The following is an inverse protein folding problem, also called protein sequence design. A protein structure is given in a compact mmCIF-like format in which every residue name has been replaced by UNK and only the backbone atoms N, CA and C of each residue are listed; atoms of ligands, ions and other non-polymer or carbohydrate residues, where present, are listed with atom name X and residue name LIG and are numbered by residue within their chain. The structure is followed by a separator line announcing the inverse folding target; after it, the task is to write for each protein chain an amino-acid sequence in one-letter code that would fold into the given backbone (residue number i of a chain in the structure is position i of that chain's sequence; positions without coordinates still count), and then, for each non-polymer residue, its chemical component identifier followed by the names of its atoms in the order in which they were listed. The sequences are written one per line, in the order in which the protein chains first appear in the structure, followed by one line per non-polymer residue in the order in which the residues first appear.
data_IF_266705205915
#
_entry.id   IF_266705205915
#
_cell.length_a   1.000
_cell.length_b   1.000
_cell.length_c   1.000
_cell.angle_alpha   90.00
_cell.angle_beta   90.00
_cell.angle_gamma   90.00
#
_symmetry.space_group_name_H-M   'P 1'
#
loop_
_entity.id
_entity.type
_entity.pdbx_description
1 polymer ?
#
# COMPACT_ATOMS: atom_id res chain seq x y z
N UNK A 1 -59.93 -36.69 -36.29
CA UNK A 1 -60.12 -35.70 -34.67
C UNK A 1 -58.49 -35.31 -34.32
N UNK A 2 -58.05 -34.48 -34.75
CA UNK A 2 -56.43 -34.10 -34.39
C UNK A 2 -56.57 -32.87 -33.52
N UNK A 3 -56.22 -32.83 -32.46
CA UNK A 3 -56.00 -32.16 -31.21
C UNK A 3 -54.91 -31.74 -31.27
N UNK A 4 -54.49 -30.30 -31.96
CA UNK A 4 -53.29 -29.38 -31.54
C UNK A 4 -53.19 -29.06 -30.35
N UNK A 5 -52.23 -29.52 -29.59
CA UNK A 5 -51.28 -28.66 -28.20
C UNK A 5 -50.51 -27.34 -29.22
N UNK A 6 -50.96 -26.45 -28.47
CA UNK A 6 -49.85 -25.25 -28.70
C UNK A 6 -49.03 -25.12 -27.13
N UNK A 7 -47.77 -25.28 -26.97
CA UNK A 7 -46.97 -25.21 -26.15
C UNK A 7 -46.63 -23.57 -26.29
N UNK A 8 -47.29 -22.66 -25.46
CA UNK A 8 -47.02 -21.20 -25.38
C UNK A 8 -45.51 -21.52 -24.15
N UNK A 9 -44.28 -21.08 -24.71
CA UNK A 9 -43.24 -20.83 -23.93
C UNK A 9 -43.24 -19.59 -23.63
N UNK A 10 -43.62 -19.44 -21.74
CA UNK A 10 -42.82 -18.38 -21.46
C UNK A 10 -41.30 -17.97 -21.44
N UNK A 11 -41.34 -17.05 -22.21
CA UNK A 11 -39.52 -16.56 -22.14
C UNK A 11 -39.81 -15.64 -20.58
N UNK A 12 -38.98 -16.11 -20.38
CA UNK A 12 -38.85 -15.41 -18.50
C UNK A 12 -37.60 -14.47 -19.08
N UNK A 13 -37.86 -13.15 -19.35
CA UNK A 13 -36.87 -12.27 -19.35
C UNK A 13 -36.36 -11.71 -18.30
N UNK A 14 -35.51 -12.20 -17.33
CA UNK A 14 -34.71 -12.41 -16.22
C UNK A 14 -33.61 -11.06 -17.24
N UNK A 15 -34.34 -9.52 -16.31
CA UNK A 15 -33.61 -8.59 -16.17
C UNK A 15 -31.72 -9.24 -15.84
N UNK A 16 -30.97 -8.90 -17.04
CA UNK A 16 -29.50 -9.09 -16.64
C UNK A 16 -29.58 -7.60 -15.79
N UNK A 17 -29.33 -7.96 -14.28
CA UNK A 17 -29.18 -6.59 -13.45
C UNK A 17 -27.99 -6.42 -14.29
N UNK A 18 -27.68 -5.18 -14.93
CA UNK A 18 -26.10 -4.74 -15.00
C UNK A 18 -25.73 -4.51 -13.31
N UNK A 19 -24.32 -5.39 -13.30
CA UNK A 19 -23.47 -5.14 -12.27
C UNK A 19 -23.14 -3.81 -12.41
N UNK A 20 -23.78 -2.97 -11.67
CA UNK A 20 -23.28 -1.25 -11.32
C UNK A 20 -21.88 -1.74 -11.23
N UNK A 21 -20.74 -0.65 -12.40
CA UNK A 21 -20.20 -0.31 -12.58
C UNK A 21 -19.63 0.44 -11.28
N UNK A 22 -18.07 0.03 -10.68
CA UNK A 22 -17.69 1.11 -9.75
C UNK A 22 -16.42 2.11 -9.88
N UNK A 23 -15.32 1.75 -10.74
CA UNK A 23 -15.07 2.91 -11.06
C UNK A 23 -15.53 3.83 -12.85
N UNK A 24 -14.99 5.00 -12.96
CA UNK A 24 -14.99 6.14 -13.60
C UNK A 24 -13.41 6.27 -13.97
N UNK A 25 -13.18 6.35 -15.56
CA UNK A 25 -12.02 6.52 -15.66
C UNK A 25 -11.14 7.98 -15.58
N UNK A 26 -10.76 8.60 -14.67
CA UNK A 26 -9.67 9.67 -14.59
C UNK A 26 -8.54 10.49 -15.33
N UNK A 27 -8.06 9.40 -16.00
CA UNK A 27 -7.07 9.76 -16.93
C UNK A 27 -6.86 10.72 -18.01
N UNK A 28 -7.68 11.23 -18.54
CA UNK A 28 -7.36 12.70 -19.00
C UNK A 28 -7.35 13.54 -18.34
N UNK A 29 -7.23 13.53 -17.09
CA UNK A 29 -7.13 14.65 -15.96
C UNK A 29 -5.54 14.69 -15.84
N UNK A 30 -4.75 13.84 -16.36
CA UNK A 30 -3.13 13.67 -16.51
C UNK A 30 -2.97 14.33 -16.96
N UNK A 31 -1.96 15.29 -17.05
CA UNK A 31 -1.13 15.98 -17.76
C UNK A 31 0.30 14.98 -18.67
N UNK A 32 0.94 15.31 -19.44
CA UNK A 32 2.08 14.60 -19.92
C UNK A 32 1.92 13.87 -19.32
N UNK A 33 1.12 12.72 -19.23
CA UNK A 33 1.46 11.42 -19.53
C UNK A 33 1.73 10.38 -20.71
N UNK A 34 3.31 10.69 -20.78
CA UNK A 34 3.49 9.78 -22.02
C UNK A 34 3.32 8.16 -21.47
N UNK A 35 3.28 7.12 -22.40
CA UNK A 35 3.99 5.93 -22.32
C UNK A 35 5.20 5.56 -21.59
N UNK A 36 5.62 5.06 -20.52
CA UNK A 36 7.20 4.19 -20.10
C UNK A 36 6.46 3.47 -19.05
N UNK A 37 8.01 2.90 -18.78
CA UNK A 37 7.69 1.75 -18.05
C UNK A 37 7.68 2.26 -16.19
N UNK A 38 6.42 2.43 -15.94
CA UNK A 38 6.42 2.77 -14.82
C UNK A 38 6.40 1.80 -13.71
N UNK A 39 6.90 1.98 -12.53
CA UNK A 39 6.85 1.13 -11.53
C UNK A 39 6.43 1.16 -9.91
N UNK A 40 6.81 1.33 -9.21
CA UNK A 40 6.26 2.13 -7.91
C UNK A 40 5.95 3.90 -8.11
N UNK A 41 4.77 3.59 -7.06
CA UNK A 41 4.09 4.94 -6.61
C UNK A 41 3.88 5.08 -5.57
N UNK A 42 3.91 6.26 -4.45
CA UNK A 42 4.02 7.08 -3.82
C UNK A 42 3.31 8.08 -3.21
N UNK A 43 2.92 8.09 -2.12
CA UNK A 43 1.66 9.08 -2.25
C UNK A 43 2.59 9.88 -0.29
N UNK A 44 3.18 11.03 -0.75
CA UNK A 44 3.60 11.85 -0.05
C UNK A 44 4.16 13.11 -0.27
N UNK A 45 4.09 13.94 0.76
CA UNK A 45 4.39 15.71 0.39
C UNK A 45 5.85 16.29 0.03
N UNK A 46 6.15 15.79 -1.15
CA UNK A 46 8.10 16.00 -1.94
C UNK A 46 8.56 16.66 -1.84
N UNK A 47 7.51 18.17 -1.48
CA UNK A 47 7.86 19.38 -2.17
C UNK A 47 7.45 20.63 -0.86
N UNK A 48 7.34 19.93 0.18
CA UNK A 48 7.08 20.40 1.36
C UNK A 48 6.07 21.47 1.77
N UNK A 49 4.90 21.37 0.63
CA UNK A 49 3.60 22.22 0.33
C UNK A 49 2.62 22.00 1.34
N UNK A 50 2.52 21.08 2.24
CA UNK A 50 1.98 20.30 2.61
C UNK A 50 0.19 19.91 2.39
N UNK A 51 0.43 19.70 0.95
CA UNK A 51 -0.41 18.53 0.11
C UNK A 51 0.10 17.38 -0.35
N UNK A 52 -0.45 15.99 -0.35
CA UNK A 52 0.28 15.42 -0.96
C UNK A 52 0.10 14.75 -2.47
N UNK A 53 1.80 14.56 -2.99
CA UNK A 53 1.81 14.19 -4.27
C UNK A 53 1.86 12.96 -4.68
N UNK A 54 1.41 12.58 -5.91
CA UNK A 54 1.80 11.48 -6.41
C UNK A 54 2.92 11.03 -6.91
N UNK A 55 4.15 10.54 -6.14
CA UNK A 55 5.52 10.37 -6.93
C UNK A 55 4.97 9.17 -7.83
N UNK A 56 6.13 8.94 -9.09
CA UNK A 56 6.33 8.16 -9.66
C UNK A 56 7.33 7.43 -10.17
N UNK A 57 7.73 6.39 -10.07
CA UNK A 57 9.10 5.90 -10.24
C UNK A 57 9.11 5.16 -11.74
N UNK A 58 10.63 5.62 -12.67
CA UNK A 58 10.53 5.48 -13.71
C UNK A 58 11.59 4.67 -14.53
N UNK A 59 10.85 3.71 -15.08
CA UNK A 59 12.62 2.62 -14.95
C UNK A 59 13.06 3.28 -16.15
N UNK A 60 12.52 4.03 -17.33
CA UNK A 60 13.44 4.41 -18.58
C UNK A 60 13.64 6.08 -18.56
N UNK A 61 13.13 6.75 -17.59
CA UNK A 61 13.44 8.01 -17.03
C UNK A 61 13.91 8.50 -16.12
N UNK A 62 13.72 10.08 -16.17
CA UNK A 62 13.78 10.47 -14.78
C UNK A 62 12.38 10.11 -13.65
N UNK A 63 12.77 10.23 -12.55
CA UNK A 63 11.03 10.39 -11.51
C UNK A 63 10.50 11.23 -11.43
N UNK A 64 9.75 11.54 -11.51
CA UNK A 64 8.69 12.95 -11.48
C UNK A 64 7.87 12.50 -10.17
N UNK A 65 6.87 13.66 -10.15
CA UNK A 65 5.52 13.66 -8.99
C UNK A 65 4.63 14.32 -9.85
N UNK A 66 3.55 14.44 -9.21
CA UNK A 66 2.09 15.32 -9.98
C UNK A 66 1.91 15.49 -8.61
N UNK A 67 1.44 16.68 -8.63
CA UNK A 67 0.42 17.92 -7.89
C UNK A 67 -0.67 18.03 -8.13
N UNK A 68 -1.97 18.20 -7.64
CA UNK A 68 -3.21 18.43 -8.19
C UNK A 68 -3.54 19.95 -8.14
N UNK A 69 -3.44 20.87 -9.52
CA UNK A 69 -4.03 21.95 -9.55
C UNK A 69 -5.39 21.73 -10.59
N UNK A 70 -6.19 22.49 -9.86
CA UNK A 70 -7.74 22.75 -10.40
C UNK A 70 -8.49 21.61 -11.33
N UNK A 71 -8.42 20.60 -10.69
CA UNK A 71 -8.82 18.96 -10.72
C UNK A 71 -7.67 18.26 -12.30
N UNK A 72 -6.52 18.91 -12.21
CA UNK A 72 -5.85 18.13 -12.81
C UNK A 72 -4.14 17.96 -12.52
N UNK A 73 -3.95 17.09 -12.49
CA UNK A 73 -2.64 15.67 -11.88
C UNK A 73 -1.30 16.71 -13.01
N UNK A 74 -0.62 17.89 -12.44
CA UNK A 74 0.21 18.44 -13.09
C UNK A 74 1.69 18.11 -12.99
N UNK A 75 2.77 17.92 -14.16
CA UNK A 75 3.60 16.91 -13.74
C UNK A 75 4.78 17.71 -13.14
N UNK A 76 5.42 17.34 -12.19
CA UNK A 76 7.03 18.18 -11.76
C UNK A 76 8.29 17.35 -12.12
N UNK A 77 9.35 18.09 -11.84
CA UNK A 77 10.48 17.24 -12.09
C UNK A 77 10.87 17.58 -10.52
N UNK A 78 12.14 15.73 -10.00
CA UNK A 78 12.82 16.47 -8.81
C UNK A 78 14.59 16.48 -9.25
N UNK A 79 14.83 17.88 -9.01
CA UNK A 79 16.02 18.20 -8.94
C UNK A 79 17.00 18.20 -7.88
N UNK A 80 17.88 17.16 -8.06
CA UNK A 80 18.65 17.34 -9.09
C UNK A 80 17.66 15.94 -10.27
N UNK A 81 17.80 15.95 -11.34
CA UNK A 81 17.02 14.73 -12.34
C UNK A 81 18.08 13.57 -11.59
N UNK A 82 16.68 12.52 -11.04
CA UNK A 82 17.50 11.10 -11.29
C UNK A 82 16.85 10.11 -12.48
N UNK A 83 17.73 9.49 -12.97
CA UNK A 83 17.68 9.49 -14.38
C UNK A 83 18.25 7.51 -14.17
N UNK A 84 17.56 6.42 -12.72
CA UNK A 84 18.19 5.74 -12.88
C UNK A 84 16.77 4.98 -13.22
N UNK A 85 17.48 3.37 -13.25
CA UNK A 85 16.38 2.36 -13.24
C UNK A 85 15.53 2.15 -12.05
N UNK A 86 14.26 3.18 -12.01
CA UNK A 86 13.49 2.96 -10.88
C UNK A 86 12.73 1.81 -10.49
N UNK A 87 12.28 1.02 -9.55
CA UNK A 87 10.93 0.00 -9.66
C UNK A 87 10.10 0.38 -7.95
N UNK A 88 11.07 1.15 -7.53
CA UNK A 88 9.99 0.82 -6.28
C UNK A 88 10.24 2.21 -5.46
N UNK A 89 9.25 2.77 -4.65
CA UNK A 89 9.49 3.91 -3.94
C UNK A 89 8.58 4.02 -2.75
N UNK A 90 9.47 5.03 -1.77
CA UNK A 90 9.02 4.87 -0.02
C UNK A 90 8.92 6.35 0.31
N UNK A 91 8.59 6.87 1.21
CA UNK A 91 8.90 8.12 2.19
C UNK A 91 8.22 7.83 3.80
N UNK A 92 9.08 8.20 4.08
CA UNK A 92 9.01 8.77 5.64
C UNK A 92 9.89 9.41 6.31
N UNK A 93 9.64 10.53 7.94
CA UNK A 93 10.37 11.49 8.54
C UNK A 93 11.63 10.69 8.96
N UNK A 94 13.28 10.78 8.19
CA UNK A 94 14.23 9.60 8.77
C UNK A 94 15.02 10.71 9.77
N UNK A 95 14.82 11.94 9.56
CA UNK A 95 15.55 13.01 10.27
C UNK A 95 15.32 13.87 11.53
N UNK A 96 13.42 13.65 11.62
CA UNK A 96 12.94 13.90 12.85
C UNK A 96 12.57 15.66 12.41
N UNK A 97 12.66 16.00 10.90
CA UNK A 97 12.15 17.79 10.43
C UNK A 97 10.62 17.53 10.59
N UNK A 98 10.02 16.77 10.29
CA UNK A 98 8.46 16.89 9.89
C UNK A 98 8.50 17.21 8.74
N UNK A 99 9.39 16.50 7.85
CA UNK A 99 8.71 16.54 6.31
C UNK A 99 9.53 14.89 5.98
N UNK A 100 8.98 13.99 5.08
CA UNK A 100 9.04 12.69 5.13
C UNK A 100 10.33 12.77 3.64
N UNK A 101 11.61 12.29 4.09
CA UNK A 101 12.75 11.49 2.74
C UNK A 101 12.42 10.78 2.07
N UNK A 102 12.43 10.76 0.60
CA UNK A 102 12.00 9.63 -0.23
C UNK A 102 13.06 8.88 -0.70
N UNK A 103 13.04 7.43 -0.56
CA UNK A 103 13.41 6.32 -0.79
C UNK A 103 13.80 6.43 -2.80
N UNK A 104 14.31 5.86 -3.28
CA UNK A 104 14.12 5.43 -4.54
C UNK A 104 14.84 4.28 -4.74
N UNK A 105 14.12 3.15 -5.06
CA UNK A 105 15.20 1.67 -4.86
C UNK A 105 15.43 1.65 -6.44
N UNK A 106 16.75 1.89 -6.73
CA UNK A 106 17.37 1.18 -8.60
C UNK A 106 17.60 -0.37 -8.41
N UNK A 107 17.17 -0.33 -9.83
CA UNK A 107 18.08 -1.51 -10.22
C UNK A 107 18.37 -1.98 -11.88
N UNK A 108 19.69 -2.32 -12.11
CA UNK A 108 19.82 -2.82 -13.58
C UNK A 108 20.14 -4.40 -13.45
N UNK A 109 19.39 -5.28 -12.74
CA UNK A 109 19.48 -7.09 -12.54
C UNK A 109 18.33 -7.30 -12.06
N UNK A 110 17.61 -8.51 -12.53
CA UNK A 110 16.88 -9.19 -11.34
C UNK A 110 16.91 -9.44 -10.31
N UNK A 111 18.10 -9.60 -10.18
CA UNK A 111 18.53 -10.13 -8.48
C UNK A 111 19.86 -10.28 -8.42
N UNK A 112 20.52 -10.39 -7.10
CA UNK A 112 21.65 -10.38 -6.76
C UNK A 112 22.48 -9.07 -6.94
N UNK A 113 23.56 -8.62 -7.29
CA UNK A 113 24.70 -7.72 -6.78
C UNK A 113 23.96 -6.65 -8.31
N UNK A 114 24.66 -5.65 -8.09
CA UNK A 114 23.86 -4.41 -8.87
C UNK A 114 24.67 -3.26 -9.07
N UNK A 115 24.87 -2.43 -10.08
CA UNK A 115 25.89 -0.92 -10.36
C UNK A 115 24.31 0.19 -9.91
N UNK A 116 23.89 0.21 -10.51
CA UNK A 116 23.05 1.16 -10.32
C UNK A 116 22.91 1.70 -8.60
N UNK A 117 23.12 2.58 -8.46
CA UNK A 117 22.63 3.43 -7.02
C UNK A 117 21.43 3.86 -6.52
N UNK A 118 20.82 3.50 -5.51
CA UNK A 118 19.29 3.72 -4.68
C UNK A 118 19.67 5.41 -4.12
N UNK A 119 18.92 5.99 -4.49
CA UNK A 119 18.60 7.34 -3.90
C UNK A 119 17.61 7.68 -2.72
N UNK A 120 18.21 8.39 -1.61
CA UNK A 120 17.67 9.10 -0.89
C UNK A 120 17.35 10.58 -0.69
N UNK A 121 16.33 10.70 -0.96
CA UNK A 121 15.78 12.41 -1.40
C UNK A 121 15.30 13.12 -0.13
N UNK A 122 15.88 14.01 0.37
CA UNK A 122 15.60 15.11 1.38
C UNK A 122 15.42 16.23 0.65
N UNK A 123 14.30 17.11 0.87
CA UNK A 123 14.21 18.45 0.69
C UNK A 123 14.44 19.79 1.85
N UNK A 124 15.37 20.42 1.38
CA UNK A 124 15.82 21.14 2.15
C UNK A 124 15.24 22.99 2.52
N UNK A 125 13.79 22.66 2.08
CA UNK A 125 12.66 23.72 1.43
C UNK A 125 13.53 24.72 0.33
N UNK A 126 14.81 24.25 0.14
CA UNK A 126 15.23 25.16 -1.12
C UNK A 126 15.97 24.30 -2.40
N UNK A 127 16.15 22.88 -2.12
CA UNK A 127 16.25 22.00 -3.31
C UNK A 127 16.55 20.58 -2.28
N UNK A 128 16.74 19.71 -3.67
CA UNK A 128 16.66 18.32 -3.33
C UNK A 128 18.12 18.13 -3.06
N UNK A 129 18.32 17.28 -2.20
CA UNK A 129 19.45 16.71 -1.86
C UNK A 129 19.81 14.96 -1.77
N UNK A 130 19.97 14.16 -2.34
CA UNK A 130 20.36 13.40 -2.30
C UNK A 130 21.78 12.70 -1.28
N UNK A 131 20.69 12.11 -0.17
CA UNK A 131 21.78 11.84 1.24
C UNK A 131 22.49 10.79 0.90
N UNK A 132 22.15 9.67 0.01
CA UNK A 132 23.01 8.50 -0.26
C UNK A 132 24.56 9.03 -1.22
N UNK A 133 24.57 10.46 -1.38
CA UNK A 133 25.17 11.31 -2.31
C UNK A 133 26.48 11.78 -1.54
N UNK A 134 26.15 11.58 -0.54
CA UNK A 134 27.01 12.33 0.58
C UNK A 134 28.96 11.41 0.98
N UNK A 135 29.62 12.23 0.83
CA UNK A 135 30.72 11.47 0.87
C UNK A 135 31.04 10.36 1.78
N UNK A 136 30.29 10.76 3.29
CA UNK A 136 30.43 10.18 4.05
C UNK A 136 28.96 8.81 4.85
N UNK A 137 28.57 8.80 3.28
CA UNK A 137 27.04 8.21 3.32
C UNK A 137 27.88 6.77 2.12
N UNK A 138 28.62 7.03 1.31
CA UNK A 138 28.94 6.09 0.00
C UNK A 138 29.12 4.49 0.18
N UNK A 139 29.45 3.98 1.24
CA UNK A 139 29.71 2.82 1.76
C UNK A 139 28.19 2.71 2.63
N UNK A 140 27.50 3.55 2.77
CA UNK A 140 26.08 3.00 2.58
C UNK A 140 25.40 2.86 1.48
N UNK A 141 25.36 2.16 1.08
CA UNK A 141 25.14 2.05 -0.87
C UNK A 141 24.36 0.98 -0.92
N UNK A 142 23.55 0.56 -1.09
CA UNK A 142 22.50 -0.46 -1.25
C UNK A 142 23.36 -1.36 -2.81
N UNK A 143 24.20 -2.43 -2.86
CA UNK A 143 24.80 -3.45 -3.70
C UNK A 143 24.22 -4.16 -4.24
N UNK A 144 23.07 -4.76 -3.82
CA UNK A 144 22.10 -5.85 -4.15
C UNK A 144 20.88 -4.89 -4.84
N UNK A 145 20.23 -5.96 -5.57
CA UNK A 145 18.81 -5.69 -6.30
C UNK A 145 17.50 -5.62 -5.32
N UNK A 146 17.57 -4.42 -4.83
CA UNK A 146 16.20 -4.45 -4.02
C UNK A 146 14.66 -4.65 -4.91
N UNK A 147 13.62 -4.79 -3.67
CA UNK A 147 12.15 -5.34 -4.50
C UNK A 147 10.99 -4.80 -3.83
N UNK A 148 11.29 -4.30 -2.70
CA UNK A 148 10.90 -3.70 -2.13
C UNK A 148 11.10 -2.61 -0.71
N UNK A 149 10.74 -1.84 -0.79
CA UNK A 149 11.40 -0.54 0.31
C UNK A 149 10.24 -0.02 0.87
N UNK A 150 10.54 0.68 2.44
CA UNK A 150 9.61 1.37 3.04
C UNK A 150 10.69 1.90 4.47
N UNK A 151 9.45 1.74 5.37
CA UNK A 151 10.49 2.46 6.51
C UNK A 151 9.65 1.39 7.80
N UNK A 152 10.37 1.66 9.22
CA UNK A 152 10.14 1.09 10.38
C UNK A 152 10.42 1.83 11.45
N UNK A 153 9.69 1.88 12.38
CA UNK A 153 10.02 2.06 13.51
C UNK A 153 10.22 1.16 14.66
N UNK A 154 11.46 0.53 14.80
CA UNK A 154 11.01 -0.81 16.03
C UNK A 154 10.89 -0.19 17.46
N UNK A 155 10.65 0.89 17.96
CA UNK A 155 10.32 1.35 19.19
C UNK A 155 9.48 2.19 19.60
N UNK A 156 8.70 2.57 18.45
CA UNK A 156 7.63 3.67 18.33
C UNK A 156 7.77 5.27 18.65
N UNK A 157 8.91 5.48 18.32
CA UNK A 157 9.68 6.81 19.01
C UNK A 157 9.17 7.94 17.66
N UNK A 158 8.44 7.84 16.42
CA UNK A 158 8.06 8.45 15.51
C UNK A 158 9.69 8.84 14.56
N UNK A 159 10.31 8.21 14.85
CA UNK A 159 11.79 7.81 13.99
C UNK A 159 11.81 6.93 13.14
N UNK A 160 12.66 7.26 11.61
CA UNK A 160 12.36 5.94 11.08
C UNK A 160 13.77 5.36 10.39
N UNK A 161 13.88 4.51 10.04
CA UNK A 161 14.68 3.78 9.82
C UNK A 161 14.21 3.08 7.84
N UNK A 162 14.79 3.48 7.20
CA UNK A 162 14.65 2.79 6.22
C UNK A 162 15.02 1.55 5.90
N UNK A 163 13.99 0.47 5.57
CA UNK A 163 14.18 -0.94 5.51
C UNK A 163 13.97 -1.25 3.90
N UNK A 164 15.51 -1.52 3.20
CA UNK A 164 15.31 -2.13 1.95
C UNK A 164 15.03 -4.10 2.05
N UNK A 165 14.35 -4.62 1.29
CA UNK A 165 14.15 -5.91 1.10
C UNK A 165 14.77 -6.18 -0.30
N UNK A 166 16.39 -6.61 -0.10
CA UNK A 166 16.78 -7.60 -1.37
C UNK A 166 16.67 -8.86 -1.83
N UNK A 167 16.45 -8.55 -3.15
CA UNK A 167 16.55 -10.18 -3.93
C UNK A 167 17.69 -10.82 -4.01
N UNK A 168 18.04 -11.78 -3.62
CA UNK A 168 19.45 -12.81 -3.49
C UNK A 168 20.56 -11.92 -2.95
N UNK A 169 20.31 -11.41 -2.50
CA UNK A 169 21.17 -10.69 -1.11
C UNK A 169 20.80 -10.36 0.04
N UNK A 170 21.64 -9.79 0.94
CA UNK A 170 21.03 -9.61 2.66
C UNK A 170 19.97 -8.14 2.42
N UNK A 171 19.33 -8.71 3.20
CA UNK A 171 18.44 -7.12 3.78
C UNK A 171 19.26 -5.61 4.54
N UNK A 172 18.56 -4.80 4.01
CA UNK A 172 19.60 -3.26 4.39
C UNK A 172 18.30 -2.76 5.09
N UNK A 173 19.19 -2.45 6.39
CA UNK A 173 18.36 -1.26 7.11
C UNK A 173 19.18 0.14 7.33
N UNK A 174 18.55 1.03 7.02
CA UNK A 174 19.27 2.17 7.24
C UNK A 174 19.19 3.12 8.06
N UNK A 175 19.64 3.68 9.46
CA UNK A 175 19.49 4.13 10.13
C UNK A 175 20.44 5.88 9.69
N UNK A 176 19.36 7.04 10.02
CA UNK A 176 20.09 8.38 10.41
C UNK A 176 20.15 8.74 11.54
N UNK A 177 21.46 9.90 11.55
CA UNK A 177 21.70 10.26 12.44
C UNK A 177 22.68 11.47 11.76
N UNK A 178 22.10 12.66 11.65
CA UNK A 178 22.82 14.15 11.08
C UNK A 178 23.79 13.94 9.97
N UNK A 179 22.61 13.58 8.89
CA UNK A 179 22.80 12.65 7.84
C UNK A 179 24.05 11.90 7.71
N UNK A 180 24.38 11.55 8.49
CA UNK A 180 24.86 10.12 8.62
C UNK A 180 24.10 8.60 8.37
N UNK A 181 24.47 8.38 7.26
CA UNK A 181 23.58 6.79 7.26
C UNK A 181 24.70 5.62 8.39
N UNK A 182 23.86 4.89 8.95
CA UNK A 182 24.67 3.70 9.15
C UNK A 182 23.48 2.46 8.90
N UNK A 183 24.24 1.28 8.46
CA UNK A 183 23.45 -0.03 8.21
C UNK A 183 23.52 -0.45 9.77
N UNK A 184 22.01 -0.69 10.32
CA UNK A 184 21.55 -0.97 11.89
C UNK A 184 21.31 -2.72 11.10
N UNK A 185 20.96 -3.42 10.27
CA UNK A 185 20.16 -4.37 9.51
C UNK A 185 20.82 -5.58 10.89
N UNK A 186 21.89 -5.98 10.86
CA UNK A 186 22.30 -7.03 11.95
C UNK A 186 21.87 -6.99 13.27
N UNK A 187 22.14 -5.43 13.90
CA UNK A 187 21.37 -5.41 15.28
C UNK A 187 20.14 -5.65 15.56
N UNK A 188 19.47 -5.37 14.35
CA UNK A 188 17.71 -5.61 14.39
C UNK A 188 17.46 -6.92 13.81
N UNK A 189 18.37 -7.70 13.66
CA UNK A 189 18.04 -9.53 13.24
C UNK A 189 17.40 -9.35 11.58
N UNK A 190 17.17 -8.58 10.98
CA UNK A 190 16.77 -8.09 9.78
C UNK A 190 17.71 -8.54 8.71
N UNK A 191 19.32 -8.71 8.66
CA UNK A 191 20.28 -8.61 7.75
C UNK A 191 19.98 -10.46 7.53
N UNK A 192 19.28 -11.05 6.67
CA UNK A 192 18.73 -12.13 5.69
C UNK A 192 18.99 -12.08 4.37
N UNK A 193 19.23 -12.98 3.99
CA UNK A 193 19.23 -13.19 2.54
C UNK A 193 18.10 -14.34 1.72
N UNK A 194 17.03 -13.45 0.65
CA UNK A 194 15.91 -14.17 0.55
C UNK A 194 15.47 -13.87 -1.16
N UNK A 195 14.80 -14.36 -1.11
CA UNK A 195 13.81 -13.92 -2.58
C UNK A 195 12.40 -12.85 -2.57
N UNK A 196 12.96 -11.74 -1.43
CA UNK A 196 12.10 -11.18 -0.72
C UNK A 196 11.55 -10.09 -1.68
N UNK A 197 10.03 -9.90 -2.05
CA UNK A 197 9.26 -9.02 -3.30
C UNK A 197 8.74 -7.75 -2.85
N UNK A 198 8.16 -8.63 -1.63
CA UNK A 198 7.13 -7.56 -0.32
C UNK A 198 7.20 -7.33 0.89
N UNK A 199 7.05 -6.33 1.42
CA UNK A 199 6.82 -6.33 2.99
C UNK A 199 5.74 -5.35 3.57
N UNK A 200 5.12 -5.26 4.54
CA UNK A 200 4.59 -4.80 5.11
C UNK A 200 4.66 -4.44 6.11
N UNK A 201 4.71 -3.86 7.44
CA UNK A 201 5.27 -3.10 8.68
C UNK A 201 4.24 -2.53 9.52
N UNK A 202 3.16 -2.98 10.08
CA UNK A 202 2.05 -2.88 10.94
C UNK A 202 2.38 -3.78 11.96
N UNK A 203 1.16 -3.68 13.61
CA UNK A 203 1.42 -4.00 14.46
C UNK A 203 0.52 -5.36 14.61
N UNK A 204 0.87 -6.32 13.82
CA UNK A 204 0.12 -7.69 13.88
C UNK A 204 -0.21 -8.34 15.62
N UNK A 205 0.74 -8.56 16.00
CA UNK A 205 0.74 -9.41 16.85
C UNK A 205 1.43 -8.83 18.02
N UNK A 206 2.25 -8.07 17.98
CA UNK A 206 3.08 -6.68 19.17
C UNK A 206 2.28 -5.93 19.19
N UNK A 207 2.37 -4.97 20.30
CA UNK A 207 1.48 -3.75 20.71
C UNK A 207 2.49 -2.33 19.60
N UNK A 208 4.01 -2.97 18.96
CA UNK A 208 4.66 -2.42 18.33
C UNK A 208 4.68 -2.57 16.49
N UNK A 209 5.37 -2.38 15.80
CA UNK A 209 5.56 -2.88 14.12
C UNK A 209 6.36 -3.69 14.00
N UNK A 210 5.49 -5.14 13.77
CA UNK A 210 6.09 -6.03 12.91
C UNK A 210 6.11 -6.38 11.86
N UNK A 211 6.81 -6.56 10.87
CA UNK A 211 7.10 -7.03 9.53
C UNK A 211 7.05 -8.27 9.34
N UNK A 212 6.10 -8.30 8.15
CA UNK A 212 5.93 -9.45 6.96
C UNK A 212 6.61 -9.63 5.89
N UNK A 213 7.28 -10.12 5.31
CA UNK A 213 7.75 -10.30 4.04
C UNK A 213 7.93 -11.65 2.73
N UNK A 214 7.16 -10.82 2.20
CA UNK A 214 6.72 -12.44 0.74
C UNK A 214 7.79 -12.75 0.28
N UNK A 215 7.99 -13.59 -0.38
CA UNK A 215 8.68 -13.93 -0.86
C UNK A 215 9.11 -15.32 -1.78
N UNK A 216 9.56 -14.90 -2.74
CA UNK A 216 9.40 -15.67 -4.09
C UNK A 216 10.60 -16.70 -3.50
N UNK A 217 10.10 -17.87 -3.82
CA UNK A 217 11.03 -19.70 -4.04
C UNK A 217 11.61 -19.70 -2.61
N UNK A 218 10.96 -19.40 -2.06
CA UNK A 218 11.53 -19.52 -0.38
C UNK A 218 10.32 -19.26 0.85
N UNK A 219 10.52 -19.60 2.00
CA UNK A 219 9.26 -19.37 2.97
C UNK A 219 9.20 -18.21 3.44
N UNK A 220 8.10 -17.34 3.76
CA UNK A 220 7.70 -16.00 4.27
C UNK A 220 8.43 -15.82 4.98
N UNK A 221 8.80 -14.81 5.38
CA UNK A 221 9.14 -13.99 6.94
C UNK A 221 8.37 -13.70 7.74
N UNK A 222 7.96 -13.66 9.15
CA UNK A 222 7.44 -12.28 9.94
C UNK A 222 8.04 -12.93 10.99
N UNK A 223 8.34 -11.23 10.94
CA UNK A 223 9.65 -10.60 12.26
C UNK A 223 8.49 -10.07 13.31
N UNK A 224 8.60 -10.90 14.28
CA UNK A 224 7.78 -10.42 15.59
C UNK A 224 8.59 -9.33 16.42
N UNK A 225 8.10 -8.47 16.66
CA UNK A 225 8.62 -7.27 17.27
C UNK A 225 8.49 -7.68 19.07
N UNK A 226 9.57 -8.14 19.04
CA UNK A 226 10.18 -8.36 20.74
C UNK A 226 10.47 -7.67 21.69
N UNK A 227 10.00 -7.78 23.20
CA UNK A 227 10.43 -6.58 23.77
C UNK A 227 12.31 -6.77 24.05
N UNK A 228 13.19 -7.40 23.27
CA UNK A 228 14.75 -7.42 22.89
C UNK A 228 14.67 -6.16 21.92
N UNK A 229 15.82 -5.93 22.03
CA UNK A 229 16.51 -5.06 21.36
C UNK A 229 16.78 -5.37 19.57
N UNK A 230 16.18 -6.76 18.94
CA UNK A 230 15.95 -7.27 17.94
C UNK A 230 14.42 -8.21 17.51
N UNK A 231 14.23 -7.64 16.50
CA UNK A 231 12.95 -8.73 15.95
C UNK A 231 13.43 -10.47 15.80
N UNK A 232 11.99 -11.22 16.17
CA UNK A 232 12.39 -12.35 16.06
C UNK A 232 11.59 -13.15 15.28
N UNK A 233 12.18 -14.30 13.81
CA UNK A 233 11.59 -14.41 12.89
C UNK A 233 10.83 -15.87 13.33
N UNK A 234 10.05 -15.50 12.82
CA UNK A 234 8.47 -16.36 13.87
C UNK A 234 7.29 -17.12 12.54
N UNK A 235 7.58 -16.79 11.53
CA UNK A 235 6.97 -17.38 10.03
C UNK A 235 6.45 -18.56 10.56
N UNK A 236 7.05 -19.78 10.80
CA UNK A 236 6.79 -21.00 10.62
C UNK A 236 5.63 -21.22 11.87
N UNK A 237 6.13 -20.64 13.27
CA UNK A 237 5.38 -20.33 14.48
C UNK A 237 3.82 -19.90 13.66
N UNK A 238 3.70 -19.15 13.41
CA UNK A 238 2.48 -18.02 13.36
C UNK A 238 2.44 -18.45 11.66
N UNK A 239 2.00 -19.34 11.61
CA UNK A 239 1.32 -20.59 10.52
C UNK A 239 1.71 -19.66 9.07
N UNK A 240 2.89 -18.76 8.63
CA UNK A 240 2.51 -17.87 7.19
C UNK A 240 3.68 -17.94 6.32
N UNK A 241 4.85 -19.26 6.94
CA UNK A 241 5.37 -19.47 6.02
C UNK A 241 5.91 -19.60 4.88
N UNK A 242 4.43 -20.50 3.84
CA UNK A 242 4.21 -20.92 2.54
C UNK A 242 5.38 -20.68 1.67
N UNK A 243 6.12 -22.15 1.55
CA UNK A 243 7.49 -22.12 1.34
C UNK A 243 7.10 -22.04 -0.37
N UNK A 244 6.22 -22.48 -0.98
CA UNK A 244 6.29 -23.42 -2.23
C UNK A 244 5.61 -22.16 -3.48
N UNK A 245 4.87 -21.01 -2.76
CA UNK A 245 4.53 -19.50 -3.17
C UNK A 245 5.64 -18.51 -3.55
N UNK A 246 5.28 -17.67 -4.72
CA UNK A 246 5.58 -16.83 -4.88
C UNK A 246 4.93 -15.68 -5.10
N UNK A 247 5.02 -14.90 -3.91
CA UNK A 247 4.19 -13.76 -3.08
C UNK A 247 4.64 -12.46 -3.70
N UNK A 248 3.69 -11.88 -4.48
CA UNK A 248 4.08 -9.61 -4.97
C UNK A 248 3.58 -9.30 -3.89
N UNK A 249 2.42 -9.03 -4.41
CA UNK A 249 1.81 -7.80 -3.59
C UNK A 249 1.55 -8.16 -1.92
N UNK A 250 0.99 -7.81 -0.95
CA UNK A 250 0.80 -7.58 0.32
C UNK A 250 -0.35 -6.73 0.52
N UNK A 251 -1.19 -6.79 1.54
CA UNK A 251 -2.05 -5.74 2.32
C UNK A 251 -2.83 -6.03 3.37
N UNK A 252 -2.98 -5.36 4.63
CA UNK A 252 -3.86 -5.77 5.49
C UNK A 252 -4.72 -4.90 6.46
N UNK A 253 -5.76 -5.77 6.53
CA UNK A 253 -6.81 -5.11 7.00
C UNK A 253 -7.65 -6.03 8.13
N UNK A 254 -8.73 -5.19 8.73
CA UNK A 254 -9.82 -5.80 9.76
C UNK A 254 -10.82 -6.91 8.44
N UNK A 255 -10.65 -8.16 7.99
CA UNK A 255 -10.69 -9.06 7.42
C UNK A 255 -12.61 -9.47 7.98
N UNK A 256 -12.35 -10.02 9.51
CA UNK A 256 -13.72 -9.84 9.71
C UNK A 256 -14.54 -9.63 10.85
N UNK A 257 -13.90 -8.11 10.85
CA UNK A 257 -14.58 -6.74 12.03
C UNK A 257 -14.07 -7.49 13.09
N UNK A 258 -13.23 -8.10 13.81
CA UNK A 258 -12.80 -8.56 15.21
C UNK A 258 -12.25 -7.32 15.99
N UNK A 259 -11.19 -6.75 14.89
CA UNK A 259 -10.50 -5.39 15.73
C UNK A 259 -9.07 -5.79 15.56
N UNK A 260 -8.64 -6.93 14.91
CA UNK A 260 -7.68 -7.52 15.11
C UNK A 260 -6.68 -7.07 12.91
N UNK A 261 -5.77 -6.82 12.74
CA UNK A 261 -5.38 -7.01 11.42
C UNK A 261 -4.87 -8.41 11.07
N UNK A 262 -5.39 -8.56 10.16
CA UNK A 262 -5.49 -9.38 9.46
C UNK A 262 -4.47 -9.23 7.97
N UNK A 263 -3.78 -10.50 7.65
CA UNK A 263 -3.15 -10.93 6.27
C UNK A 263 -3.25 -11.00 4.92
N UNK A 264 -3.43 -10.06 3.96
CA UNK A 264 -3.90 -10.91 2.72
C UNK A 264 -2.18 -10.64 1.69
N UNK A 265 -2.34 -11.66 0.70
CA UNK A 265 -0.91 -11.19 -0.37
C UNK A 265 -1.19 -12.24 -1.49
N UNK A 266 -1.21 -11.93 -2.63
CA UNK A 266 -1.42 -12.43 -4.55
C UNK A 266 -0.22 -13.12 -4.46
N UNK A 267 0.09 -14.33 -4.88
CA UNK A 267 0.54 -15.15 -5.35
C UNK A 267 0.83 -14.71 -6.57
N UNK A 268 2.28 -14.97 -7.40
CA UNK A 268 2.67 -15.10 -8.65
C UNK A 268 2.32 -16.54 -9.54
N UNK A 269 1.10 -16.22 -10.44
CA UNK A 269 0.62 -17.91 -10.79
C UNK A 269 0.28 -18.70 -10.15
N UNK A 270 0.14 -18.59 -8.52
CA UNK A 270 0.10 -19.39 -7.23
C UNK A 270 -1.65 -19.29 -6.72
N UNK A 271 -1.90 -20.16 -5.60
CA UNK A 271 -2.90 -19.50 -5.31
C UNK A 271 -2.96 -18.39 -3.96
N UNK A 272 -3.68 -17.22 -3.97
CA UNK A 272 -3.53 -16.35 -3.27
C UNK A 272 -3.97 -16.70 -1.50
N UNK A 273 -4.03 -15.59 -0.84
CA UNK A 273 -4.05 -15.82 0.39
C UNK A 273 -4.72 -15.39 1.38
N UNK A 274 -5.63 -15.63 2.43
CA UNK A 274 -6.52 -14.43 3.15
C UNK A 274 -6.11 -15.29 4.50
N UNK A 275 -5.70 -14.29 5.32
CA UNK A 275 -5.28 -14.80 6.69
C UNK A 275 -5.72 -14.12 7.97
N UNK A 276 -6.99 -14.84 8.28
CA UNK A 276 -7.23 -13.92 10.12
C UNK A 276 -6.68 -14.69 11.29
N UNK A 277 -6.34 -13.44 11.89
CA UNK A 277 -5.53 -13.78 13.36
C UNK A 277 -6.74 -14.44 13.95
N UNK A 278 -6.58 -15.80 14.88
CA UNK A 278 -7.21 -16.26 15.17
C UNK A 278 -6.35 -17.36 16.30
N UNK A 279 -6.65 -17.55 17.56
CA UNK A 279 -6.06 -18.17 18.77
C UNK A 279 -4.54 -18.08 18.69
N UNK A 280 -3.91 -16.69 18.07
CA UNK A 280 -2.51 -16.59 18.51
C UNK A 280 -1.55 -16.57 17.45
N UNK A 281 -2.03 -16.87 16.14
CA UNK A 281 -1.48 -17.64 14.94
C UNK A 281 -2.28 -16.95 13.53
N UNK A 282 -1.85 -17.19 12.23
CA UNK A 282 -2.54 -16.81 11.33
C UNK A 282 -3.13 -18.19 10.73
N UNK A 283 -4.47 -18.10 10.56
CA UNK A 283 -5.48 -19.20 9.23
C UNK A 283 -5.92 -18.38 8.10
N UNK A 284 -6.07 -19.18 7.33
CA UNK A 284 -5.85 -19.01 6.19
C UNK A 284 -7.73 -19.46 6.25
N UNK A 285 -8.13 -18.51 5.13
CA UNK A 285 -9.86 -18.50 5.60
C UNK A 285 -9.91 -17.99 3.63
N UNK A 286 -8.91 -18.65 3.03
CA UNK A 286 -9.32 -18.00 1.02
C UNK A 286 -10.40 -19.03 0.44
N UNK A 287 -11.73 -18.34 0.40
CA UNK A 287 -12.24 -19.35 -0.87
C UNK A 287 -11.86 -19.30 -2.13
N UNK A 288 -12.49 -20.82 -3.12
CA UNK A 288 -12.03 -21.08 -3.81
C UNK A 288 -11.99 -20.11 -5.34
N UNK A 289 -13.02 -18.71 -4.80
CA UNK A 289 -13.00 -17.55 -5.69
C UNK A 289 -11.56 -16.85 -5.67
N UNK A 290 -11.45 -16.25 -4.16
CA UNK A 290 -10.56 -15.17 -4.04
C UNK A 290 -9.09 -16.51 -4.40
N UNK A 291 -8.88 -17.63 -4.25
CA UNK A 291 -7.82 -18.75 -4.34
C UNK A 291 -7.20 -18.63 -5.80
N UNK A 292 -8.47 -18.29 -7.04
CA UNK A 292 -8.21 -18.37 -8.21
C UNK A 292 -6.65 -17.36 -8.68
N UNK A 293 -5.59 -18.20 -9.35
CA UNK A 293 -4.22 -18.01 -9.76
C UNK A 293 -4.31 -16.74 -10.85
N UNK A 294 -3.12 -15.62 -10.76
CA UNK A 294 -3.20 -14.82 -11.45
C UNK A 294 -1.73 -14.59 -11.61
N UNK A 295 -1.28 -13.15 -12.97
CA UNK A 295 -0.09 -12.64 -13.00
C UNK A 295 0.04 -11.15 -11.77
N UNK A 296 -0.38 -11.50 -10.85
CA UNK A 296 -0.66 -10.29 -10.01
C UNK A 296 0.68 -9.64 -9.57
N UNK A 297 0.86 -8.18 -9.46
CA UNK A 297 1.68 -7.57 -9.15
C UNK A 297 1.67 -6.84 -7.63
N UNK A 298 0.77 -5.93 -7.56
CA UNK A 298 0.43 -5.16 -6.27
C UNK A 298 -1.17 -5.85 -5.87
N UNK A 299 -1.25 -5.67 -4.37
CA UNK A 299 -2.57 -6.38 -3.98
C UNK A 299 -2.23 -5.14 -2.36
N UNK A 300 -3.88 -4.17 -2.75
CA UNK A 300 -3.69 -3.73 -1.62
C UNK A 300 -5.21 -3.20 -1.26
N UNK A 301 -5.80 -2.85 -0.11
CA UNK A 301 -7.23 -3.01 0.50
C UNK A 301 -7.47 -1.01 0.81
N UNK A 302 -8.58 -0.82 0.64
CA UNK A 302 -9.36 0.91 0.47
C UNK A 302 -11.01 0.46 0.50
N UNK A 303 -11.65 0.91 1.25
CA UNK A 303 -13.14 1.43 1.54
C UNK A 303 -13.47 2.60 -0.06
N UNK A 304 -13.62 1.77 -1.09
CA UNK A 304 -13.75 3.03 -2.25
C UNK A 304 -14.84 3.33 -2.48
N UNK A 305 -16.41 2.40 -1.69
CA UNK A 305 -17.27 2.88 -1.86
C UNK A 305 -18.20 3.59 -0.57
N UNK A 306 -16.74 3.76 0.26
CA UNK A 306 -17.25 4.33 1.38
C UNK A 306 -18.41 3.84 2.47
N UNK A 307 -18.67 2.31 2.18
CA UNK A 307 -19.57 1.64 3.48
C UNK A 307 -19.00 1.72 4.12
N UNK A 308 -17.70 1.49 4.89
CA UNK A 308 -16.88 1.02 6.05
C UNK A 308 -16.32 -0.13 6.01
N UNK A 309 -16.46 -1.12 4.81
CA UNK A 309 -15.57 -2.39 4.98
C UNK A 309 -14.84 -1.82 3.40
N UNK A 310 -13.51 -2.75 3.77
CA UNK A 310 -12.61 -2.22 2.94
C UNK A 310 -12.47 -3.35 1.25
N UNK A 311 -12.54 -3.07 0.17
CA UNK A 311 -12.39 -3.96 -0.56
C UNK A 311 -10.97 -4.41 -1.24
N UNK A 312 -10.73 -5.56 -1.31
CA UNK A 312 -9.30 -6.03 -1.94
C UNK A 312 -8.89 -5.52 -3.32
N UNK A 313 -8.31 -5.39 -3.74
CA UNK A 313 -7.63 -4.74 -5.01
C UNK A 313 -6.70 -5.74 -5.69
N UNK A 314 -6.73 -6.45 -6.91
CA UNK A 314 -5.13 -7.06 -7.22
C UNK A 314 -4.86 -6.56 -8.75
N UNK A 315 -3.84 -5.82 -8.95
CA UNK A 315 -3.48 -5.24 -10.08
C UNK A 315 -2.53 -6.10 -10.59
N UNK A 316 -2.69 -6.69 -12.23
CA UNK A 316 -2.58 -7.96 -12.96
C UNK A 316 -1.65 -7.55 -14.21
N UNK A 317 -0.61 -8.27 -14.41
CA UNK A 317 0.27 -7.72 -16.06
C UNK A 317 -0.69 -9.00 -16.70
N UNK A 318 -0.99 -8.41 -17.66
CA UNK A 318 -1.59 -9.29 -19.02
C UNK A 318 -2.70 -9.79 -18.46
N UNK A 319 -3.19 -9.23 -17.82
CA UNK A 319 -4.43 -10.32 -17.33
C UNK A 319 -5.74 -9.36 -16.95
N UNK A 320 -7.11 -9.68 -16.66
CA UNK A 320 -7.75 -8.32 -15.66
C UNK A 320 -7.43 -8.18 -14.48
N UNK A 321 -7.70 -6.93 -14.05
CA UNK A 321 -7.28 -6.98 -12.68
C UNK A 321 -8.68 -7.44 -11.78
N UNK A 322 -8.93 -7.17 -10.44
CA UNK A 322 -9.52 -7.99 -9.67
C UNK A 322 -10.02 -6.76 -8.40
N UNK A 323 -11.19 -7.39 -8.20
CA UNK A 323 -11.44 -6.11 -7.06
C UNK A 323 -12.61 -7.72 -6.14
N UNK A 324 -12.22 -7.57 -5.11
CA UNK A 324 -12.93 -8.38 -3.89
C UNK A 324 -13.52 -7.37 -3.15
N UNK A 325 -15.06 -7.83 -2.89
CA UNK A 325 -15.69 -7.16 -1.50
C UNK A 325 -16.35 -8.18 -0.43
N UNK A 326 -16.45 -7.90 0.38
CA UNK A 326 -17.15 -8.93 1.53
C UNK A 326 -18.45 -8.71 1.59
N UNK A 327 -19.57 -9.89 1.42
CA UNK A 327 -20.40 -9.86 1.34
C UNK A 327 -21.28 -10.09 2.75
N UNK A 328 -21.54 -9.02 3.54
CA UNK A 328 -22.37 -9.55 5.33
C UNK A 328 -23.44 -10.50 5.44
N UNK A 329 -24.34 -10.62 4.27
CA UNK A 329 -25.06 -11.08 3.80
C UNK A 329 -25.08 -13.16 4.39
N UNK A 330 -24.08 -12.74 3.03
CA UNK A 330 -23.88 -14.37 2.75
C UNK A 330 -22.33 -14.27 3.54
N UNK A 331 -21.78 -14.15 4.08
CA UNK A 331 -20.35 -14.15 4.95
C UNK A 331 -19.34 -14.36 4.09
N UNK A 332 -19.35 -14.24 2.63
CA UNK A 332 -18.36 -14.91 2.06
C UNK A 332 -17.71 -13.31 1.12
N UNK A 333 -16.66 -13.48 0.85
CA UNK A 333 -15.78 -12.56 -0.24
C UNK A 333 -16.04 -13.22 -1.94
N UNK A 334 -16.69 -12.08 -2.42
CA UNK A 334 -17.04 -12.09 -3.80
C UNK A 334 -16.42 -10.80 -4.79
N UNK A 335 -16.15 -11.51 -6.02
CA UNK A 335 -15.74 -10.85 -7.24
C UNK A 335 -16.39 -9.46 -7.52
N UNK A 336 -16.05 -8.55 -7.51
CA UNK A 336 -16.49 -6.72 -7.63
C UNK A 336 -16.37 -6.94 -9.83
N UNK A 337 -17.48 -5.87 -10.29
CA UNK A 337 -17.12 -5.11 -11.70
C UNK A 337 -16.21 -4.01 -11.08
N UNK A 338 -15.51 -4.05 -11.49
CA UNK A 338 -14.33 -2.78 -11.79
C UNK A 338 -15.05 -2.04 -12.82
N UNK A 339 -15.18 -2.32 -13.70
CA UNK A 339 -15.47 -1.20 -15.11
C UNK A 339 -13.98 -1.14 -15.88
N UNK A 340 -14.01 -0.14 -15.98
CA UNK A 340 -12.89 0.69 -16.92
C UNK A 340 -11.58 0.04 -16.10
N UNK A 341 -11.53 -0.22 -14.94
CA UNK A 341 -10.32 -0.76 -13.70
C UNK A 341 -10.21 -1.98 -14.15
N UNK A 342 -10.91 -2.72 -14.91
CA UNK A 342 -10.67 -3.93 -15.12
C UNK A 342 -9.37 -4.45 -16.18
N UNK A 343 -8.96 -3.11 -17.17
CA UNK A 343 -7.71 -3.49 -17.65
C UNK A 343 -7.06 -4.78 -18.06
N UNK A 344 -7.80 -5.76 -19.42
CA UNK A 344 -7.52 -6.71 -19.41
C UNK A 344 -6.55 -6.79 -19.76
N UNK A 345 -5.81 -5.36 -20.98
CA UNK A 345 -4.80 -6.10 -21.19
C UNK A 345 -3.53 -5.01 -20.84
N UNK A 346 -3.87 -4.57 -19.45
CA UNK A 346 -3.10 -3.60 -18.39
C UNK A 346 -1.59 -4.42 -18.04
N UNK A 347 -0.59 -4.02 -18.17
CA UNK A 347 1.02 -4.43 -17.93
C UNK A 347 1.12 -4.20 -16.45
N UNK A 348 0.23 -3.85 -15.70
CA UNK A 348 0.16 -3.34 -14.05
C UNK A 348 1.33 -3.74 -13.36
N UNK A 349 2.12 -2.68 -12.99
CA UNK A 349 3.00 -3.03 -12.19
C UNK A 349 3.10 -2.47 -10.73
N UNK A 350 2.32 -1.29 -10.71
CA UNK A 350 2.35 -0.60 -9.03
C UNK A 350 0.70 0.00 -9.16
N UNK A 351 0.29 -0.37 -8.00
CA UNK A 351 -0.77 0.65 -7.67
C UNK A 351 -0.79 1.32 -6.11
N UNK A 352 -1.53 2.14 -6.24
CA UNK A 352 -1.68 3.02 -4.77
C UNK A 352 -3.20 3.96 -4.70
N UNK A 353 -3.50 3.75 -3.80
CA UNK A 353 -4.91 4.62 -3.27
C UNK A 353 -4.58 6.05 -2.61
N UNK A 354 -5.50 6.98 -2.65
CA UNK A 354 -5.56 7.91 -2.09
C UNK A 354 -6.94 9.54 -2.51
N UNK A 355 -6.71 10.27 -1.69
CA UNK A 355 -8.20 11.40 -1.66
C UNK A 355 -7.28 12.57 -1.99
N UNK A 356 -6.55 12.61 -3.26
CA UNK A 356 -5.41 13.74 -3.51
C UNK A 356 -6.33 14.96 -3.92
N UNK A 357 -7.82 14.86 -4.33
CA UNK A 357 -8.52 15.95 -4.35
C UNK A 357 -9.36 16.42 -4.00
N UNK A 358 -9.43 16.03 -2.34
CA UNK A 358 -10.13 16.21 -1.15
C UNK A 358 -11.32 15.96 -1.27
N UNK A 359 -12.08 15.27 -2.12
CA UNK A 359 -13.71 15.10 -2.10
C UNK A 359 -14.01 13.97 -1.79
N UNK A 360 -13.34 13.28 -0.84
CA UNK A 360 -13.65 12.35 -0.16
C UNK A 360 -14.23 10.99 -1.21
N UNK A 361 -13.64 10.72 -2.18
CA UNK A 361 -13.65 9.34 -3.06
C UNK A 361 -11.93 8.96 -3.09
N UNK A 362 -11.86 7.92 -3.31
CA UNK A 362 -10.42 7.36 -3.37
C UNK A 362 -10.04 7.02 -4.57
N UNK A 363 -8.76 8.21 -4.91
CA UNK A 363 -8.55 7.81 -6.68
C UNK A 363 -7.77 6.24 -6.17
N UNK A 364 -7.97 5.58 -7.61
CA UNK A 364 -6.97 4.35 -7.69
C UNK A 364 -5.99 4.77 -8.37
N UNK A 365 -4.51 4.95 -8.43
CA UNK A 365 -3.82 5.12 -9.48
C UNK A 365 -3.43 3.69 -9.63
N UNK A 366 -2.76 3.19 -11.24
CA UNK A 366 -2.20 2.15 -11.47
C UNK A 366 -1.05 2.86 -12.53
N UNK A 367 0.28 2.11 -11.85
CA UNK A 367 1.23 1.80 -13.43
C UNK A 367 1.70 0.54 -14.07
N UNK A 368 2.01 0.89 -14.72
CA UNK A 368 2.44 0.26 -16.07
C UNK A 368 3.77 0.00 -16.54
N UNK A 369 4.30 -1.12 -16.50
CA UNK A 369 6.01 -1.33 -17.36
C UNK A 369 6.14 -2.59 -16.86
N UNK A 370 6.97 -3.21 -17.04
CA UNK A 370 8.05 -4.27 -17.15
C UNK A 370 8.27 -4.87 -18.85
N UNK A 371 6.99 -5.44 -19.33
CA UNK A 371 7.00 -6.05 -20.51
C UNK A 371 6.59 -4.70 -21.75
N UNK A 372 6.27 -3.83 -21.50
CA UNK A 372 6.00 -2.32 -22.69
C UNK A 372 5.94 -1.42 -22.21
N UNK A 373 5.50 -0.51 -22.48
CA UNK A 373 5.59 1.39 -22.23
C UNK A 373 4.04 1.37 -21.89
N UNK A 374 3.24 1.49 -21.16
CA UNK A 374 2.22 2.34 -21.52
C UNK A 374 1.90 3.58 -20.26
N UNK A 375 1.32 4.51 -20.30
CA UNK A 375 0.97 5.14 -19.38
C UNK A 375 0.11 5.10 -17.73
N UNK A 376 0.21 5.83 -16.60
CA UNK A 376 -0.51 5.58 -15.71
C UNK A 376 -2.17 5.68 -16.41
N UNK A 377 -3.00 5.01 -15.61
CA UNK A 377 -4.11 5.15 -15.11
C UNK A 377 -4.83 5.29 -13.84
N UNK A 378 -5.69 6.16 -13.49
CA UNK A 378 -6.53 6.93 -12.62
C UNK A 378 -7.73 6.42 -12.71
N UNK A 379 -8.64 6.04 -11.86
CA UNK A 379 -9.88 5.54 -11.69
C UNK A 379 -10.28 6.29 -10.08
N UNK A 380 -11.51 6.72 -10.05
CA UNK A 380 -12.54 6.87 -9.10
C UNK A 380 -13.75 6.18 -8.94
N UNK A 381 -14.30 6.01 -7.80
CA UNK A 381 -15.46 5.45 -7.30
C UNK A 381 -16.79 6.44 -8.00
N UNK A 382 -17.48 5.89 -8.53
CA UNK A 382 -18.80 6.63 -9.83
C UNK A 382 -20.07 6.51 -8.54
N UNK A 383 -20.01 5.54 -7.35
CA UNK A 383 -21.44 5.80 -6.44
C UNK A 383 -21.07 6.36 -5.26
N UNK A 384 -20.53 7.17 -5.08
CA UNK A 384 -19.91 7.29 -4.00
C UNK A 384 -20.82 8.55 -3.12
N UNK A 385 -21.91 8.53 -2.79
CA UNK A 385 -22.95 9.35 -2.16
C UNK A 385 -22.60 9.27 -0.41
N UNK A 386 -21.88 8.14 -0.36
CA UNK A 386 -21.73 7.83 1.02
C UNK A 386 -21.19 8.72 2.28
N UNK A 387 -21.00 8.56 3.19
CA UNK A 387 -20.27 9.57 4.20
C UNK A 387 -19.25 8.65 4.24
N UNK A 388 -17.97 9.85 4.79
CA UNK A 388 -16.60 9.30 5.02
C UNK A 388 -16.28 10.27 6.42
N UNK A 389 -15.13 9.74 6.75
CA UNK A 389 -14.04 10.72 7.78
C UNK A 389 -12.83 10.04 7.42
N UNK A 390 -11.58 10.80 7.58
CA UNK A 390 -10.01 10.67 6.67
C UNK A 390 -9.67 11.25 8.49
N UNK A 391 -8.64 10.01 8.98
CA UNK A 391 -7.64 10.80 9.59
C UNK A 391 -6.19 10.65 9.54
N UNK A 392 -5.89 11.48 9.76
CA UNK A 392 -4.17 12.05 9.60
C UNK A 392 -3.18 12.10 10.89
N UNK A 393 -3.05 11.18 11.42
CA UNK A 393 -1.94 11.43 12.97
C UNK A 393 -0.62 11.54 12.75
N UNK A 394 -0.25 12.80 13.10
CA UNK A 394 1.24 13.17 12.95
C UNK A 394 1.88 12.87 14.44
N UNK A 395 3.11 12.65 13.82
CA UNK A 395 4.29 12.15 14.97
C UNK A 395 4.36 13.51 16.22
N UNK A 396 5.15 13.02 17.01
CA UNK A 396 6.00 14.56 17.69
C UNK A 396 6.62 15.45 16.99
N UNK A 397 6.66 14.79 15.57
CA UNK A 397 7.88 16.10 14.60
C UNK A 397 7.13 16.71 13.76
N UNK A 398 5.45 16.35 13.88
CA UNK A 398 4.40 16.87 12.92
C UNK A 398 4.58 15.95 11.55
N UNK A 399 5.43 15.43 11.01
CA UNK A 399 5.48 13.72 10.03
C UNK A 399 4.50 13.22 9.67
N UNK A 400 3.76 12.51 8.72
CA UNK A 400 2.69 11.32 8.96
C UNK A 400 3.20 10.22 10.01
N UNK A 401 2.26 9.80 10.76
CA UNK A 401 2.89 9.09 12.26
C UNK A 401 2.38 7.59 10.96
N UNK A 402 3.19 7.26 10.27
CA UNK A 402 3.03 5.53 10.21
C UNK A 402 3.30 4.62 11.40
N UNK A 403 2.71 3.60 11.13
CA UNK A 403 2.53 2.86 12.28
C UNK A 403 1.56 3.03 13.48
N UNK A 404 0.76 4.01 13.12
CA UNK A 404 -0.37 4.59 13.61
C UNK A 404 -1.32 3.86 13.88
N UNK A 405 -2.20 3.33 15.12
CA UNK A 405 -3.44 2.57 14.62
C UNK A 405 -4.87 3.96 15.11
N UNK A 406 -5.87 3.98 14.17
CA UNK A 406 -6.74 4.91 14.00
C UNK A 406 -8.37 3.68 14.25
N UNK A 407 -9.07 4.03 14.80
CA UNK A 407 -10.41 3.20 15.53
C UNK A 407 -11.13 4.43 15.52
N UNK A 408 -12.53 4.28 14.66
CA UNK A 408 -13.98 4.95 14.15
C UNK A 408 -14.71 3.74 15.04
N UNK A 409 -15.53 4.44 16.03
CA UNK A 409 -16.72 3.69 16.84
C UNK A 409 -18.17 4.79 16.55
N UNK A 410 -19.06 4.71 15.64
CA UNK A 410 -20.69 4.20 15.10
C UNK A 410 -21.21 3.85 16.31
N UNK A 411 -22.32 4.22 16.54
CA UNK A 411 -23.45 3.35 17.31
C UNK A 411 -23.48 1.64 17.04
N UNK A 412 -23.29 1.68 15.58
CA UNK A 412 -23.56 0.08 15.21
C UNK A 412 -22.22 -1.04 15.07
N UNK A 413 -21.40 0.21 15.07
CA UNK A 413 -19.52 -0.83 14.37
C UNK A 413 -19.20 0.18 14.90
N UNK A 414 -17.53 -0.76 15.29
CA UNK A 414 -16.38 0.16 14.94
C UNK A 414 -15.48 -0.59 14.00
N UNK A 415 -14.48 0.47 13.35
CA UNK A 415 -13.59 0.18 12.11
C UNK A 415 -12.28 0.36 13.39
N UNK A 416 -11.22 -0.40 12.43
CA UNK A 416 -9.72 0.22 12.72
C UNK A 416 -9.46 0.00 11.39
N UNK A 417 -8.12 1.06 11.19
CA UNK A 417 -7.11 1.23 10.11
C UNK A 417 -5.84 1.81 10.52
N UNK A 418 -4.79 1.20 9.78
CA UNK A 418 -3.16 1.26 10.46
C UNK A 418 -2.88 2.13 9.08
N UNK A 419 -1.73 3.08 9.75
CA UNK A 419 -1.02 3.55 8.93
C UNK A 419 0.11 2.77 8.40
N UNK A 420 0.19 1.66 7.36
CA UNK A 420 1.38 0.94 6.78
C UNK A 420 2.43 2.16 6.51
N UNK A 421 3.90 1.13 6.60
CA UNK A 421 5.01 2.24 6.21
C UNK A 421 5.62 1.16 5.77
N UNK A 422 5.26 0.04 4.74
CA UNK A 422 5.74 -0.50 3.94
C UNK A 422 4.86 -0.79 2.44
N UNK A 423 3.72 -1.14 2.36
CA UNK A 423 2.83 -0.67 1.33
C UNK A 423 2.93 -1.66 0.41
N UNK A 424 3.04 -3.06 0.48
CA UNK A 424 2.82 -4.20 -0.54
C UNK A 424 4.31 -4.46 -1.70
N UNK A 425 3.86 -3.96 -2.78
CA UNK A 425 4.69 -3.93 -3.75
C UNK A 425 4.97 -2.82 -4.56
N UNK A 426 6.80 -2.30 -4.11
CA UNK A 426 6.93 -1.56 -4.62
C UNK A 426 6.53 0.05 -4.26
N UNK A 427 5.33 -0.05 -4.12
CA UNK A 427 4.77 1.09 -3.65
C UNK A 427 4.37 1.81 -2.47
N UNK A 428 4.04 2.96 -2.05
CA UNK A 428 3.59 3.26 -0.48
C UNK A 428 2.11 4.28 -0.93
N UNK A 429 1.22 3.68 -0.21
CA UNK A 429 0.14 4.45 0.54
C UNK A 429 -0.13 5.51 0.78
N UNK A 430 -0.79 6.86 0.48
CA UNK A 430 -1.62 7.39 1.50
C UNK A 430 -1.26 7.04 2.90
N UNK A 431 -1.00 8.09 3.76
CA UNK A 431 -0.73 7.62 5.18
C UNK A 431 -1.90 8.51 6.20
N UNK A 432 -2.98 8.16 5.28
CA UNK A 432 -4.40 9.00 6.09
C UNK A 432 -5.31 7.19 6.34
N UNK A 433 -5.93 7.40 7.38
CA UNK A 433 -6.85 6.14 7.79
C UNK A 433 -7.96 6.70 6.95
N UNK A 434 -8.14 6.23 6.21
CA UNK A 434 -9.89 6.71 5.51
C UNK A 434 -11.32 5.51 6.09
N UNK A 435 -12.18 6.07 6.25
CA UNK A 435 -13.35 5.34 6.90
C UNK A 435 -14.64 6.01 6.15
N UNK A 436 -15.34 4.79 5.25
CA UNK A 436 -16.52 5.28 4.61
C UNK A 436 -17.42 5.06 6.14
N UNK A 437 -18.59 5.57 6.17
CA UNK A 437 -19.41 5.56 7.06
C UNK A 437 -21.32 5.60 6.30
N UNK A 438 -20.75 4.97 5.56
CA UNK A 438 -22.10 4.59 4.75
C UNK A 438 -23.20 6.00 4.96
N UNK A 439 -24.26 5.29 4.61
CA UNK A 439 -25.44 6.72 5.14
C UNK A 439 -25.62 7.50 6.41
N UNK A 440 -24.73 6.70 7.49
CA UNK A 440 -24.69 6.86 8.63
C UNK A 440 -23.91 8.60 9.18
N UNK A 441 -23.94 9.55 9.34
CA UNK A 441 -22.84 10.33 9.83
C UNK A 441 -22.38 10.45 11.17
N UNK A 442 -23.12 9.84 12.57
CA UNK A 442 -22.96 10.11 13.22
C UNK A 442 -21.40 8.96 13.61
N UNK A 443 -20.61 10.03 14.09
CA UNK A 443 -19.38 9.37 14.62
C UNK A 443 -19.49 9.68 16.16
N UNK A 444 -19.19 8.74 16.90
CA UNK A 444 -19.37 8.72 18.63
C UNK A 444 -17.95 9.06 18.74
N UNK A 445 -17.16 8.55 18.26
CA UNK A 445 -15.73 9.18 18.24
C UNK A 445 -14.35 8.06 17.49
N UNK A 446 -13.37 9.15 17.24
CA UNK A 446 -12.01 8.78 16.90
C UNK A 446 -11.18 8.72 17.94
N UNK A 447 -10.40 7.46 17.81
CA UNK A 447 -9.21 7.05 18.57
C UNK A 447 -8.16 6.75 17.89
N UNK A 448 -7.08 7.55 18.01
CA UNK A 448 -5.59 7.60 17.73
C UNK A 448 -4.61 6.49 18.67
N UNK A 449 -4.15 6.27 17.92
CA UNK A 449 -2.98 4.93 19.00
C UNK A 449 -1.61 5.13 18.13
N UNK A 450 -0.57 5.57 18.67
CA UNK A 450 0.62 5.86 18.21
C UNK A 450 1.23 4.97 18.49
N UNK A 451 2.59 4.40 17.97
CA UNK A 451 3.02 3.06 18.13
C UNK A 451 3.86 3.16 19.76
N UNK A 452 4.02 4.21 20.48
CA UNK A 452 4.69 4.21 21.54
C UNK A 452 3.73 4.15 22.68
N UNK A 453 2.69 3.74 22.19
CA UNK A 453 1.37 3.98 23.03
C UNK A 453 0.36 4.94 23.73
N UNK A 454 0.80 6.13 22.94
CA UNK A 454 -0.08 7.41 23.17
C UNK A 454 -1.06 7.07 22.37
N UNK A 455 -2.43 7.46 23.45
CA UNK A 455 -3.83 7.91 22.84
C UNK A 455 -4.41 8.91 22.85
N UNK A 456 -5.29 9.49 21.57
CA UNK A 456 -6.19 10.51 21.55
C UNK A 456 -6.98 10.32 21.21
N UNK A 457 -8.28 10.99 21.87
CA UNK A 457 -10.03 10.62 21.56
C UNK A 457 -10.44 12.05 21.11
N UNK A 458 -11.16 12.07 20.18
CA UNK A 458 -11.64 13.20 19.83
C UNK A 458 -13.06 12.36 19.76
N UNK A 459 -13.92 13.53 20.00
CA UNK A 459 -15.47 13.19 20.59
C UNK A 459 -16.25 13.92 19.58
N UNK A 460 -17.55 13.16 18.90
CA UNK A 460 -18.24 13.63 18.01
C UNK A 460 -17.80 14.23 16.88
N UNK A 461 -16.51 14.18 15.77
CA UNK A 461 -16.11 14.48 15.43
C UNK A 461 -16.82 14.98 13.65
N UNK A 462 -16.46 15.74 12.91
CA UNK A 462 -17.52 16.42 12.15
C UNK A 462 -17.11 15.24 10.58
N UNK A 463 -18.31 15.00 10.18
CA UNK A 463 -17.86 14.00 9.23
C UNK A 463 -17.41 14.35 7.77
N UNK A 464 -17.03 14.07 7.02
CA UNK A 464 -16.92 14.24 5.68
C UNK A 464 -15.63 15.37 5.42
N UNK A 465 -14.67 14.85 5.54
CA UNK A 465 -13.69 16.10 5.94
C UNK A 465 -12.25 15.32 6.59
N UNK A 466 -11.44 15.37 6.27
CA UNK A 466 -10.18 15.00 6.54
C UNK A 466 -9.52 15.76 8.23
N UNK A 467 -9.13 14.93 9.24
CA UNK A 467 -8.63 15.13 10.47
C UNK A 467 -7.58 15.56 10.66
N UNK A 468 -6.53 16.41 10.58
CA UNK A 468 -5.12 16.36 11.19
C UNK A 468 -5.33 16.42 12.71
N UNK A 469 -4.31 15.35 13.30
CA UNK A 469 -4.40 14.52 14.69
C UNK A 469 -2.94 14.98 15.25
N UNK A 470 -2.95 15.68 16.02
CA UNK A 470 -1.21 15.92 16.62
C UNK A 470 -0.96 15.23 17.72
N UNK A 471 0.54 14.60 17.89
CA UNK A 471 0.81 13.54 19.07
C UNK A 471 0.39 14.28 20.07
#
# INVERSE_FOLDING_TARGET
MYRNFLFLIYLYFVPVLNADVLFKNLTNTVKENFPSRYYGLAITDINNDRNFDLIVSNFEGANFYYTIKDNFYIKNHINPIINEKTIGVAACDIDEDGYEEVYFLNTDTFGGLKRSNDNLIDYDRKKYIDILSLEVNLEQRNYYAGRSVGCIDKNGSGKYDIFVVNYGGPNKVLRENKRKLSDVSNNLGLKLVSGGRSFIAVPFFSEKVDIFIGNENDKNFYFKNSSLDKYEEKSFEMGISDRYEHVRGVTSLDLNNDGLLDLVYGNWEGNHRMFVQKNGRFENIANKTFESKSKVRTVLSADFDNNGFEEIFFNNIGEPNRLFEYNEFLGVWESKNLGPALEPNGLGTGAVVADLNLNGRLELFISHGESGRQPLTIYENVRNDNNFIRILPLTKFNAPARGAKVKVIQNSRAQIRFIDSGSGYLCQMEPVAHFGLGKNKNVIKVIVEWPDGNKKEILNPIPNKTIKVLY
#
